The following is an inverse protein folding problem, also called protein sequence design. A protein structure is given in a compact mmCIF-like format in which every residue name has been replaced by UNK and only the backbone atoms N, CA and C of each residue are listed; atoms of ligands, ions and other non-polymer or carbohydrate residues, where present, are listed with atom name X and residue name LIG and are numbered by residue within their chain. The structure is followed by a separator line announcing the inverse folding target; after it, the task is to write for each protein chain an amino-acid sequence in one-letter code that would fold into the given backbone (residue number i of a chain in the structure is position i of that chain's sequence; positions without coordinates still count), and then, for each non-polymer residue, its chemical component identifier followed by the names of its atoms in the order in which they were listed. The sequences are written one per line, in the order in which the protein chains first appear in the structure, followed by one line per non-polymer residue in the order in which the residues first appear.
data_IF_308139468852
#
_entry.id   IF_308139468852
#
_cell.length_a   1.000
_cell.length_b   1.000
_cell.length_c   1.000
_cell.angle_alpha   90.00
_cell.angle_beta   90.00
_cell.angle_gamma   90.00
#
_symmetry.space_group_name_H-M   'P 1'
#
loop_
_entity.id
_entity.type
_entity.pdbx_description
1 polymer ?
#
# COMPACT_ATOMS: atom_id res chain seq x y z
N UNK A 1 -6.16 5.20 12.64
CA UNK A 1 -5.60 4.53 11.75
C UNK A 1 -6.51 5.12 10.06
N UNK A 2 -7.62 5.55 10.20
CA UNK A 2 -8.51 6.35 9.14
C UNK A 2 -7.94 7.07 7.96
N UNK A 3 -7.20 7.92 8.62
CA UNK A 3 -5.77 8.64 7.68
C UNK A 3 -5.09 7.68 7.20
N UNK A 4 -4.44 6.98 7.68
CA UNK A 4 -3.87 5.73 6.51
C UNK A 4 -4.39 5.12 5.45
N UNK A 5 -5.88 4.63 5.74
CA UNK A 5 -6.34 3.54 4.54
C UNK A 5 -6.97 5.30 3.73
N UNK A 6 -7.32 6.57 3.50
CA UNK A 6 -7.53 7.35 2.76
C UNK A 6 -6.02 7.40 2.52
N UNK A 7 -5.03 7.27 2.79
CA UNK A 7 -3.73 7.70 1.81
C UNK A 7 -3.39 6.41 0.87
N UNK A 8 -3.77 5.16 1.56
CA UNK A 8 -3.43 4.05 0.64
C UNK A 8 -4.02 4.02 -0.36
N UNK A 9 -5.33 4.46 -0.21
CA UNK A 9 -6.45 4.16 -1.64
C UNK A 9 -6.17 5.92 -2.40
N UNK A 10 -6.10 7.04 -2.02
CA UNK A 10 -5.21 7.59 -2.62
C UNK A 10 -3.85 7.33 -3.45
N UNK A 11 -2.77 6.57 -2.97
CA UNK A 11 -1.48 6.36 -3.72
C UNK A 11 -1.74 5.34 -3.93
N UNK A 12 -2.82 4.26 -4.01
CA UNK A 12 -3.04 3.20 -4.91
C UNK A 12 -3.42 3.52 -6.10
N UNK A 13 -4.36 4.26 -6.32
CA UNK A 13 -5.33 4.87 -7.36
C UNK A 13 -4.34 5.97 -8.33
N UNK A 14 -3.14 6.15 -7.79
CA UNK A 14 -2.24 6.80 -8.58
C UNK A 14 -1.05 5.93 -9.18
N UNK A 15 -0.71 5.08 -8.30
CA UNK A 15 0.26 4.09 -8.44
C UNK A 15 0.48 3.94 -9.95
N UNK A 16 -0.18 4.15 -11.11
CA UNK A 16 -0.30 3.30 -12.75
C UNK A 16 0.53 2.28 -13.06
N UNK A 17 0.11 1.48 -11.92
CA UNK A 17 0.69 0.03 -11.68
C UNK A 17 0.21 -0.82 -13.25
N UNK A 18 -1.25 -0.95 -13.14
CA UNK A 18 -2.07 -1.22 -14.35
C UNK A 18 -1.52 -0.98 -15.35
N UNK A 19 -1.08 0.24 -16.27
CA UNK A 19 -0.40 0.66 -16.74
C UNK A 19 0.43 -0.43 -18.06
N UNK A 20 1.44 -0.74 -16.10
CA UNK A 20 2.42 -1.82 -17.24
C UNK A 20 2.50 -3.37 -16.84
N UNK A 21 1.30 -3.51 -16.17
CA UNK A 21 0.13 -5.19 -15.43
C UNK A 21 0.43 -5.58 -17.00
N UNK A 22 1.21 -7.04 -16.65
CA UNK A 22 0.90 -7.72 -17.69
C UNK A 22 -0.33 -8.36 -17.98
N UNK A 23 -1.50 -8.74 -17.04
CA UNK A 23 -2.66 -9.00 -16.93
C UNK A 23 -3.69 -7.86 -17.75
N UNK A 24 -3.15 -6.75 -17.63
CA UNK A 24 -3.77 -5.49 -18.04
C UNK A 24 -3.24 -5.72 -19.64
N UNK A 25 -2.29 -5.99 -20.02
CA UNK A 25 -1.86 -5.97 -21.42
C UNK A 25 -2.55 -7.06 -22.30
N UNK A 26 -2.99 -8.06 -21.56
CA UNK A 26 -3.29 -9.89 -22.30
C UNK A 26 -5.41 -9.37 -22.40
N UNK A 27 -6.03 -8.60 -21.49
CA UNK A 27 -7.08 -8.40 -21.58
C UNK A 27 -8.22 -7.03 -21.59
N UNK A 28 -7.24 -6.36 -22.30
CA UNK A 28 -7.46 -4.61 -22.29
C UNK A 28 -8.12 -4.08 -21.04
N UNK A 29 -8.90 -4.93 -20.25
CA UNK A 29 -9.27 -4.22 -18.75
C UNK A 29 -9.62 -5.64 -18.15
N UNK A 30 -8.92 -5.20 -16.60
CA UNK A 30 -8.99 -6.43 -15.95
C UNK A 30 -10.84 -6.57 -15.07
N UNK A 31 -11.12 -8.06 -15.07
CA UNK A 31 -12.58 -8.22 -14.21
C UNK A 31 -12.56 -7.24 -13.01
N UNK A 32 -13.66 -7.11 -12.86
CA UNK A 32 -13.60 -6.33 -11.33
C UNK A 32 -13.12 -7.04 -9.98
N UNK A 33 -13.45 -8.43 -10.42
CA UNK A 33 -12.64 -9.33 -9.56
C UNK A 33 -11.12 -9.31 -9.23
N UNK A 34 -10.38 -8.80 -10.18
CA UNK A 34 -8.99 -8.92 -10.39
C UNK A 34 -8.77 -7.58 -9.81
N UNK A 35 -9.44 -6.10 -10.22
CA UNK A 35 -9.19 -5.48 -10.05
C UNK A 35 -8.96 -5.11 -8.19
N UNK A 36 -10.56 -5.97 -7.36
CA UNK A 36 -10.74 -6.17 -6.33
C UNK A 36 -9.51 -6.30 -5.36
N UNK A 37 -8.98 -7.41 -5.92
CA UNK A 37 -8.05 -8.03 -5.35
C UNK A 37 -6.60 -7.56 -5.40
N UNK A 38 -6.14 -6.74 -6.49
CA UNK A 38 -5.17 -6.07 -6.37
C UNK A 38 -5.19 -5.08 -5.29
N UNK A 39 -6.37 -3.83 -5.45
CA UNK A 39 -6.41 -2.93 -4.59
C UNK A 39 -7.01 -3.10 -3.10
N UNK A 40 -6.87 -4.33 -2.84
CA UNK A 40 -7.20 -4.83 -1.87
C UNK A 40 -5.77 -4.97 -1.09
N UNK A 41 -5.31 -6.10 -2.13
CA UNK A 41 -3.50 -6.27 -1.53
C UNK A 41 -3.04 -5.27 -1.56
N UNK A 42 -2.85 -4.24 -2.24
CA UNK A 42 -1.93 -3.14 -2.10
C UNK A 42 -2.34 -2.57 -0.93
N UNK A 43 -3.94 -1.93 -0.71
CA UNK A 43 -3.99 -1.26 0.47
C UNK A 43 -3.53 -1.65 1.81
N UNK A 44 -3.62 -2.86 1.95
CA UNK A 44 -3.83 -3.81 3.32
C UNK A 44 -1.81 -4.12 3.19
N UNK A 45 -0.63 -3.75 2.12
CA UNK A 45 0.75 -4.05 2.32
C UNK A 45 1.19 -2.66 2.84
N UNK A 46 0.07 -1.70 1.80
CA UNK A 46 0.36 0.18 3.06
C UNK A 46 0.24 -0.01 3.94
N UNK A 47 -0.91 -0.22 4.90
CA UNK A 47 -1.51 -0.16 6.35
C UNK A 47 -0.10 -1.02 6.74
N UNK A 48 0.25 -2.40 6.51
CA UNK A 48 1.57 -3.16 7.14
C UNK A 48 2.83 -2.34 7.38
N UNK A 49 2.89 -1.55 6.14
CA UNK A 49 4.74 -0.53 5.95
C UNK A 49 4.75 0.41 6.71
N UNK A 50 3.08 1.15 7.03
CA UNK A 50 3.32 2.19 7.22
C UNK A 50 3.30 1.85 9.40
N UNK A 51 2.91 0.36 9.68
CA UNK A 51 2.71 -0.25 11.07
C UNK A 51 4.56 -0.70 10.95
N UNK A 52 4.65 -1.10 10.22
CA UNK A 52 6.05 -1.62 10.50
C UNK A 52 7.21 -0.13 10.87
N UNK A 53 7.67 0.97 9.93
CA UNK A 53 7.93 2.14 9.97
C UNK A 53 7.49 3.21 11.12
N UNK A 54 6.46 2.85 11.84
CA UNK A 54 6.35 3.52 13.38
C UNK A 54 6.84 2.91 14.26
N UNK A 55 6.83 1.98 14.00
CA UNK A 55 7.50 0.68 15.07
C UNK A 55 8.82 0.74 15.27
N UNK A 56 9.62 0.93 14.07
CA UNK A 56 11.10 1.12 13.84
C UNK A 56 11.78 2.55 14.53
N UNK A 57 10.48 3.58 13.22
CA UNK A 57 10.89 5.16 14.53
C UNK A 57 10.36 5.01 16.14
N UNK A 58 9.69 4.53 16.70
CA UNK A 58 9.27 4.10 18.42
C UNK A 58 10.55 3.54 18.62
N UNK A 59 11.32 2.56 18.05
CA UNK A 59 12.20 1.76 19.16
C UNK A 59 13.65 2.88 18.47
N UNK A 60 13.85 3.27 17.62
CA UNK A 60 15.20 4.27 17.22
C UNK A 60 15.20 5.12 18.50
N UNK A 61 13.75 5.71 18.68
CA UNK A 61 13.45 6.94 19.85
C UNK A 61 14.40 6.26 21.10
N UNK A 62 13.42 5.17 21.36
CA UNK A 62 13.71 4.48 22.50
C UNK A 62 15.10 4.39 22.87
N UNK A 63 15.62 4.03 21.74
CA UNK A 63 17.21 3.97 21.59
C UNK A 63 18.20 4.78 21.79
N UNK A 64 17.72 6.28 21.64
CA UNK A 64 18.54 7.47 21.46
C UNK A 64 17.88 7.91 23.25
N UNK A 65 16.86 7.95 23.61
CA UNK A 65 16.65 8.60 25.03
C UNK A 65 17.23 7.77 26.09
N UNK A 66 18.01 6.85 25.47
CA UNK A 66 18.56 5.48 26.94
C UNK A 66 20.41 5.99 26.61
N UNK A 67 20.82 7.13 25.96
CA UNK A 67 22.46 7.27 25.24
C UNK A 67 22.19 8.55 26.04
#
# INVERSE_FOLDING_TARGET
MRGVAKAAKRANGRSRMCAICPLHRDKAICSPEVQRVCSDAFVEGFMKGVKWLEEQLRQNKDEMDFL
#
